data_IF_174594930151
#
_entry.id   IF_174594930151
#
_cell.length_a   1.000
_cell.length_b   1.000
_cell.length_c   1.000
_cell.angle_alpha   90.00
_cell.angle_beta   90.00
_cell.angle_gamma   90.00
#
_symmetry.space_group_name_H-M   'P 1'
#
loop_
_entity.id
_entity.type
_entity.pdbx_description
1 polymer ?
#
# COMPACT_ATOMS: atom_id res chain seq x y z
N UNK A 1 6.12 -53.00 -56.17
CA UNK A 1 7.11 -52.08 -55.98
C UNK A 1 6.43 -50.81 -56.66
N UNK A 2 6.22 -49.91 -55.55
CA UNK A 2 5.74 -48.47 -55.87
C UNK A 2 5.00 -47.75 -56.79
N UNK A 3 3.77 -47.28 -56.91
CA UNK A 3 3.92 -46.04 -57.11
C UNK A 3 2.42 -45.33 -56.47
N UNK A 4 2.62 -44.67 -55.86
CA UNK A 4 1.38 -42.95 -55.54
C UNK A 4 0.17 -42.81 -56.63
N UNK A 5 -0.92 -42.47 -56.20
CA UNK A 5 -0.96 -41.01 -56.09
C UNK A 5 -2.58 -41.30 -56.27
N UNK A 6 -2.94 -40.02 -55.57
CA UNK A 6 -4.56 -38.94 -55.06
C UNK A 6 -5.09 -38.88 -55.81
N UNK A 7 -6.46 -39.09 -55.78
CA UNK A 7 -7.64 -37.86 -55.94
C UNK A 7 -9.17 -38.43 -55.57
N UNK A 8 -9.67 -38.15 -55.25
CA UNK A 8 -11.37 -38.02 -54.76
C UNK A 8 -11.71 -37.45 -53.07
N UNK A 9 -12.25 -36.73 -53.10
CA UNK A 9 -13.11 -35.51 -53.31
C UNK A 9 -14.16 -35.58 -53.00
N UNK A 10 -14.14 -34.80 -51.66
CA UNK A 10 -15.23 -34.61 -50.77
C UNK A 10 -15.53 -33.09 -50.21
N UNK A 11 -16.80 -32.33 -50.83
CA UNK A 11 -17.08 -31.14 -50.36
C UNK A 11 -18.42 -31.64 -49.59
N UNK A 12 -18.38 -31.10 -48.18
CA UNK A 12 -19.03 -31.36 -47.23
C UNK A 12 -19.49 -29.84 -46.90
N UNK A 13 -20.94 -29.61 -46.51
CA UNK A 13 -22.04 -28.32 -46.60
C UNK A 13 -22.43 -27.79 -45.70
N UNK A 14 -22.24 -26.71 -45.22
CA UNK A 14 -22.28 -25.28 -44.44
C UNK A 14 -23.56 -26.13 -43.54
N UNK A 15 -23.88 -25.96 -42.35
CA UNK A 15 -24.98 -25.55 -41.15
C UNK A 15 -24.20 -24.66 -40.17
N UNK A 16 -24.71 -23.72 -40.12
CA UNK A 16 -24.81 -22.51 -39.12
C UNK A 16 -25.67 -22.67 -37.96
N UNK A 17 -25.79 -23.17 -37.03
CA UNK A 17 -26.26 -23.40 -35.87
C UNK A 17 -26.13 -21.68 -35.23
N UNK A 18 -27.62 -21.18 -34.74
CA UNK A 18 -27.39 -20.46 -33.93
C UNK A 18 -27.56 -20.42 -32.69
N UNK A 19 -27.50 -20.73 -31.92
CA UNK A 19 -26.74 -21.27 -30.12
C UNK A 19 -27.74 -19.89 -29.36
N UNK A 20 -29.11 -20.17 -29.21
CA UNK A 20 -29.63 -19.26 -28.18
C UNK A 20 -29.01 -18.70 -26.44
N UNK A 21 -29.10 -17.36 -26.09
CA UNK A 21 -28.25 -16.97 -25.07
C UNK A 21 -29.60 -17.40 -24.02
N UNK A 22 -28.98 -18.09 -23.04
CA UNK A 22 -29.47 -17.85 -21.41
C UNK A 22 -29.00 -16.65 -21.17
N UNK A 23 -29.65 -15.57 -20.98
CA UNK A 23 -29.77 -14.46 -20.04
C UNK A 23 -30.08 -15.35 -18.42
N UNK A 24 -28.89 -15.27 -17.43
CA UNK A 24 -28.93 -15.90 -16.28
C UNK A 24 -28.73 -14.29 -15.65
N UNK A 25 -29.61 -14.10 -14.97
CA UNK A 25 -29.97 -12.32 -13.91
C UNK A 25 -29.00 -13.23 -12.64
N UNK A 26 -27.92 -12.62 -12.92
CA UNK A 26 -27.04 -12.73 -11.21
C UNK A 26 -27.29 -11.46 -10.49
N UNK A 27 -27.55 -11.80 -9.42
CA UNK A 27 -28.05 -11.02 -8.21
C UNK A 27 -26.42 -10.40 -7.89
N UNK A 28 -26.18 -8.96 -8.28
CA UNK A 28 -25.34 -8.72 -8.09
C UNK A 28 -24.14 -8.66 -6.50
N UNK A 29 -23.27 -9.27 -6.54
CA UNK A 29 -22.57 -8.92 -5.34
C UNK A 29 -22.06 -7.26 -5.57
N UNK A 30 -22.23 -6.78 -4.76
CA UNK A 30 -22.07 -5.36 -4.15
C UNK A 30 -20.52 -5.42 -4.10
N UNK A 31 -19.78 -5.83 -5.37
CA UNK A 31 -18.50 -5.44 -5.82
C UNK A 31 -17.85 -3.94 -5.20
N UNK A 32 -16.94 -3.85 -4.45
CA UNK A 32 -15.93 -2.47 -4.15
C UNK A 32 -16.13 -2.20 -5.42
N UNK A 33 -15.99 -0.85 -6.12
CA UNK A 33 -16.16 -0.17 -7.16
C UNK A 33 -15.17 -0.51 -7.40
N UNK A 34 -14.51 -0.95 -8.81
CA UNK A 34 -12.87 -0.94 -9.15
C UNK A 34 -12.36 0.06 -9.38
N UNK A 35 -12.63 1.38 -9.09
CA UNK A 35 -12.03 3.10 -8.92
C UNK A 35 -11.60 2.77 -7.71
N UNK A 36 -11.68 2.47 -6.75
CA UNK A 36 -11.12 2.01 -4.92
C UNK A 36 -9.81 0.96 -5.38
N UNK A 37 -9.87 0.21 -5.98
CA UNK A 37 -9.26 -0.77 -6.32
C UNK A 37 -7.49 0.13 -6.95
N UNK A 38 -8.27 0.39 -7.85
CA UNK A 38 -7.57 1.67 -8.40
C UNK A 38 -7.24 2.82 -8.32
N UNK A 39 -7.62 3.28 -7.32
CA UNK A 39 -6.95 4.53 -6.59
C UNK A 39 -5.83 3.71 -5.91
N UNK A 40 -5.85 3.03 -5.31
CA UNK A 40 -4.41 2.32 -4.35
C UNK A 40 -3.47 2.02 -5.14
N UNK A 41 -2.96 1.09 -6.50
CA UNK A 41 -2.67 0.60 -7.66
C UNK A 41 -1.85 2.12 -8.07
N UNK A 42 -2.82 3.02 -8.46
CA UNK A 42 -2.14 4.71 -8.92
C UNK A 42 -1.51 5.48 -7.90
N UNK A 43 -1.67 5.22 -6.61
CA UNK A 43 -1.13 6.21 -5.64
C UNK A 43 0.39 5.87 -5.38
N UNK A 44 0.89 4.72 -5.05
CA UNK A 44 2.04 4.11 -4.74
C UNK A 44 2.84 4.15 -6.18
N UNK A 45 2.50 4.10 -7.28
CA UNK A 45 3.22 4.03 -8.53
C UNK A 45 3.43 5.63 -8.87
N UNK A 46 2.59 6.51 -8.35
CA UNK A 46 2.49 8.27 -8.88
C UNK A 46 3.88 8.50 -8.29
N UNK A 47 5.36 8.46 -8.55
CA UNK A 47 6.41 9.06 -7.59
C UNK A 47 6.39 10.60 -7.52
N UNK A 48 5.92 11.24 -8.55
CA UNK A 48 5.92 12.77 -8.80
C UNK A 48 4.97 13.28 -7.58
N UNK A 49 4.15 12.73 -7.69
CA UNK A 49 2.98 13.05 -6.18
C UNK A 49 2.97 12.98 -5.39
N UNK A 50 3.89 11.92 -5.00
CA UNK A 50 4.20 11.55 -3.45
C UNK A 50 5.55 11.89 -2.94
N UNK A 51 6.66 12.56 -3.90
CA UNK A 51 8.36 12.67 -4.02
C UNK A 51 8.25 13.73 -2.81
N UNK A 52 7.27 15.03 -2.70
CA UNK A 52 7.21 16.00 -1.13
C UNK A 52 7.17 15.42 -0.08
N UNK A 53 6.25 14.64 -0.10
CA UNK A 53 6.19 13.82 1.19
C UNK A 53 6.92 12.71 1.87
N UNK A 54 7.74 11.90 0.85
CA UNK A 54 8.52 10.96 1.09
C UNK A 54 9.77 11.71 1.90
N UNK A 55 10.23 12.93 1.03
CA UNK A 55 11.40 13.75 2.13
C UNK A 55 10.82 14.24 2.95
N UNK A 56 9.48 14.82 3.55
CA UNK A 56 8.89 14.47 4.78
C UNK A 56 8.92 13.58 5.52
N UNK A 57 9.18 12.66 4.96
CA UNK A 57 8.59 11.39 6.02
C UNK A 57 10.21 10.45 6.08
N UNK A 58 10.92 10.49 5.13
CA UNK A 58 12.27 10.52 4.99
C UNK A 58 13.37 11.33 4.92
N UNK A 59 13.55 12.45 5.89
CA UNK A 59 14.25 13.60 5.40
C UNK A 59 16.26 13.05 5.16
N UNK A 60 16.38 11.69 5.58
CA UNK A 60 18.02 11.55 5.36
C UNK A 60 17.96 10.89 3.81
N UNK A 61 16.91 10.96 3.05
CA UNK A 61 17.47 10.12 1.81
C UNK A 61 17.24 10.97 0.99
N UNK A 62 18.14 11.09 -0.15
CA UNK A 62 18.45 11.45 -1.58
C UNK A 62 17.58 11.64 -2.50
N UNK A 63 17.68 10.34 -2.85
CA UNK A 63 16.86 9.45 -3.44
C UNK A 63 16.07 8.49 -3.24
N UNK A 64 15.35 8.23 -4.01
CA UNK A 64 13.97 6.80 -3.83
C UNK A 64 14.20 6.11 -4.93
N UNK A 65 13.77 4.75 -4.57
CA UNK A 65 13.46 3.78 -5.71
C UNK A 65 11.97 3.47 -5.25
N UNK A 66 11.70 2.76 -5.95
CA UNK A 66 10.07 2.08 -5.76
C UNK A 66 10.18 1.15 -6.26
N UNK A 67 9.73 0.32 -5.24
CA UNK A 67 9.35 -1.50 -5.25
C UNK A 67 8.33 -1.97 -5.57
N UNK A 68 7.99 -2.43 -6.38
CA UNK A 68 6.49 -3.09 -6.56
C UNK A 68 6.04 -4.11 -6.43
N UNK A 69 7.16 -5.46 -5.78
CA UNK A 69 7.07 -6.74 -5.21
C UNK A 69 6.89 -6.72 -4.24
N UNK A 70 5.54 -8.10 -4.29
CA UNK A 70 5.31 -7.85 -3.05
C UNK A 70 4.30 -6.94 -2.11
N UNK A 71 4.57 -6.01 -1.39
CA UNK A 71 4.23 -4.55 -1.20
C UNK A 71 4.79 -3.78 -1.46
N UNK A 72 3.67 -3.01 -2.09
CA UNK A 72 4.44 -1.67 -2.44
C UNK A 72 5.12 -1.05 -1.44
N UNK A 73 6.38 -0.41 -1.77
CA UNK A 73 7.19 0.50 -0.84
C UNK A 73 7.86 1.40 -1.68
N UNK A 74 8.83 2.75 -0.90
CA UNK A 74 9.92 3.10 -1.07
C UNK A 74 11.30 3.04 -0.46
N UNK A 75 12.16 3.15 -1.14
CA UNK A 75 13.67 2.41 -0.53
C UNK A 75 13.69 3.96 -0.87
N UNK A 76 14.74 4.54 0.31
CA UNK A 76 15.30 5.78 0.48
C UNK A 76 16.69 5.57 0.65
N UNK A 77 17.26 6.55 -0.23
CA UNK A 77 19.06 6.31 -0.12
C UNK A 77 19.57 7.46 0.18
N UNK A 78 20.70 7.27 0.87
CA UNK A 78 21.53 8.61 1.17
C UNK A 78 23.06 8.67 0.28
N UNK A 79 23.23 9.68 -0.30
CA UNK A 79 24.69 9.35 -1.38
C UNK A 79 26.15 9.78 -0.20
N UNK A 80 27.28 8.32 -0.81
CA UNK A 80 27.98 8.76 0.06
C UNK A 80 28.64 10.06 -0.60
N UNK A 81 30.48 10.11 -0.33
CA UNK A 81 31.26 10.79 -1.16
C UNK A 81 31.52 10.42 -2.10
N UNK A 82 31.80 8.94 -2.48
CA UNK A 82 32.18 8.32 -3.69
C UNK A 82 30.88 7.59 -4.45
N UNK A 83 30.00 7.63 -4.02
CA UNK A 83 28.32 7.91 -4.87
C UNK A 83 28.06 6.17 -4.45
N UNK A 84 28.27 5.62 -3.30
CA UNK A 84 28.21 4.40 -2.49
C UNK A 84 26.16 4.88 -2.03
N UNK A 85 25.26 4.04 -2.56
CA UNK A 85 24.33 3.85 -1.78
C UNK A 85 23.76 3.40 -0.91
N UNK A 86 23.71 4.31 0.66
CA UNK A 86 23.11 3.71 1.96
C UNK A 86 21.44 3.89 2.00
N UNK A 87 21.24 2.98 2.41
CA UNK A 87 19.66 2.30 2.60
C UNK A 87 19.47 2.80 4.13
N UNK A 88 18.98 4.28 3.88
CA UNK A 88 18.51 4.94 5.57
C UNK A 88 16.79 4.58 5.45
N UNK A 89 15.84 4.47 5.07
CA UNK A 89 14.84 4.21 5.35
C UNK A 89 13.47 3.64 4.26
N UNK A 90 12.60 3.57 4.83
CA UNK A 90 11.69 2.55 4.42
C UNK A 90 10.07 4.20 3.92
N UNK A 91 9.64 4.18 3.08
CA UNK A 91 8.24 4.83 2.92
C UNK A 91 6.95 4.30 2.56
N UNK A 92 6.32 3.97 2.99
CA UNK A 92 5.16 3.25 2.72
C UNK A 92 3.96 3.26 2.72
N UNK A 93 2.60 3.25 2.26
CA UNK A 93 1.51 3.43 2.48
C UNK A 93 0.27 2.47 3.86
N UNK A 94 -0.05 3.45 4.12
CA UNK A 94 -1.16 2.20 5.32
C UNK A 94 -1.95 1.48 5.04
N UNK A 95 -2.49 1.60 3.31
CA UNK A 95 -3.36 1.02 3.10
C UNK A 95 -3.15 -0.08 1.79
N UNK A 96 -1.75 -0.24 1.94
CA UNK A 96 -0.93 -1.39 0.81
C UNK A 96 -0.84 -2.74 2.12
N UNK A 97 -0.25 -2.03 3.25
CA UNK A 97 -0.14 -2.80 4.54
C UNK A 97 -1.10 -3.04 5.57
N UNK A 98 -2.13 -2.63 5.69
CA UNK A 98 -3.19 -2.67 6.68
C UNK A 98 -4.57 -2.65 5.57
N UNK A 99 -5.04 -3.37 4.93
CA UNK A 99 -5.72 -2.80 3.98
C UNK A 99 -7.49 -2.83 4.76
N UNK A 100 -7.23 -3.83 5.94
CA UNK A 100 -8.44 -3.92 7.16
C UNK A 100 -8.76 -3.11 7.47
N UNK A 101 -7.94 -2.26 7.97
CA UNK A 101 -7.77 -1.50 8.91
C UNK A 101 -8.62 -0.14 8.07
N UNK A 102 -10.14 0.52 9.11
CA UNK A 102 -10.63 1.58 8.31
C UNK A 102 -11.14 2.48 9.40
N UNK A 103 -11.11 4.02 9.06
CA UNK A 103 -11.82 4.86 9.89
C UNK A 103 -13.42 4.79 10.08
N UNK A 104 -13.95 6.10 11.00
CA UNK A 104 -14.72 6.30 10.89
C UNK A 104 -15.71 5.98 9.45
N UNK A 105 -15.29 7.21 8.47
CA UNK A 105 -15.78 7.36 7.09
C UNK A 105 -14.65 6.53 6.25
N UNK A 106 -14.30 5.52 6.18
CA UNK A 106 -13.40 4.88 5.52
C UNK A 106 -11.92 4.53 5.79
N UNK A 107 -11.19 4.86 4.36
CA UNK A 107 -9.69 4.38 4.88
C UNK A 107 -8.98 5.76 5.00
N UNK A 108 -8.07 6.01 5.96
CA UNK A 108 -7.39 7.04 6.09
C UNK A 108 -5.60 6.65 5.88
N UNK A 109 -5.67 7.51 4.77
CA UNK A 109 -4.21 7.23 3.73
C UNK A 109 -2.99 8.32 4.64
N UNK A 110 -2.30 7.53 4.88
CA UNK A 110 -1.08 8.01 5.21
C UNK A 110 0.13 7.00 4.41
N UNK A 111 1.23 8.10 4.49
CA UNK A 111 2.50 7.45 4.28
C UNK A 111 3.42 7.98 5.06
N UNK A 112 3.95 6.37 5.04
CA UNK A 112 4.69 5.87 6.95
C UNK A 112 6.43 5.81 6.37
N UNK A 113 7.18 6.63 7.57
CA UNK A 113 8.57 6.67 7.37
C UNK A 113 9.06 5.50 7.94
N UNK A 114 9.92 4.92 7.89
CA UNK A 114 10.40 4.05 8.84
C UNK A 114 11.91 3.78 8.40
N UNK A 115 13.12 3.62 9.32
CA UNK A 115 14.21 3.37 8.90
C UNK A 115 14.69 2.13 9.22
N UNK A 116 15.77 1.27 8.40
CA UNK A 116 16.31 -0.41 8.86
C UNK A 116 16.21 -0.78 9.92
N UNK A 117 16.33 0.00 11.20
CA UNK A 117 16.28 -0.50 12.79
C UNK A 117 14.58 -0.51 12.87
N UNK A 118 13.83 0.20 12.30
CA UNK A 118 12.30 -0.12 12.44
C UNK A 118 12.23 0.97 13.45
N UNK A 119 12.49 2.19 13.25
CA UNK A 119 12.21 2.84 14.36
C UNK A 119 11.40 3.84 13.22
N UNK A 120 10.07 4.38 13.45
CA UNK A 120 9.52 5.83 13.00
C UNK A 120 9.99 6.97 13.08
N UNK A 121 10.40 7.35 11.53
CA UNK A 121 10.83 8.48 11.58
C UNK A 121 10.04 9.63 11.64
N UNK A 122 8.67 9.51 10.00
CA UNK A 122 7.89 10.91 10.29
C UNK A 122 6.58 9.96 9.48
N UNK A 123 5.48 10.73 9.78
CA UNK A 123 4.00 10.50 9.03
C UNK A 123 3.44 11.18 8.43
N UNK A 124 3.22 11.23 7.20
CA UNK A 124 1.83 12.03 6.86
C UNK A 124 0.79 11.97 6.59
N UNK A 125 -0.34 12.17 6.75
CA UNK A 125 -1.85 11.94 6.15
C UNK A 125 -2.42 12.62 5.03
N UNK A 126 -2.32 11.91 3.98
CA UNK A 126 -2.73 12.24 2.89
C UNK A 126 -4.05 12.35 2.39
N UNK A 127 -4.75 11.42 2.77
CA UNK A 127 -6.27 11.89 2.48
C UNK A 127 -7.29 10.77 3.41
N UNK A 128 -8.31 11.42 3.93
CA UNK A 128 -9.76 11.16 4.86
C UNK A 128 -10.78 11.64 4.17
N UNK A 129 -11.13 10.58 5.37
CA UNK A 129 -13.04 11.45 4.71
C UNK A 129 -13.36 11.71 6.62
N UNK A 130 -12.54 11.56 7.28
CA UNK A 130 -13.21 11.37 9.28
C UNK A 130 -13.69 12.69 9.36
N UNK A 131 -15.10 12.74 9.80
CA UNK A 131 -15.99 14.27 10.55
C UNK A 131 -15.32 15.02 11.46
N UNK A 132 -14.12 14.36 12.28
CA UNK A 132 -13.42 15.05 13.38
C UNK A 132 -11.97 15.06 13.14
N UNK A 133 -11.40 14.72 11.76
CA UNK A 133 -10.11 14.83 11.65
C UNK A 133 -9.16 15.89 12.20
N UNK A 134 -9.77 17.18 11.68
CA UNK A 134 -9.32 18.54 12.07
C UNK A 134 -9.27 18.70 13.54
N UNK A 135 -8.98 17.77 14.40
CA UNK A 135 -8.58 18.00 15.78
C UNK A 135 -7.78 16.41 16.61
N UNK A 136 -8.16 15.47 15.99
CA UNK A 136 -8.12 14.03 16.19
C UNK A 136 -6.99 13.42 15.17
N UNK A 137 -6.60 13.82 14.19
CA UNK A 137 -5.23 13.32 13.38
C UNK A 137 -4.61 14.24 12.40
N UNK A 138 -5.28 15.06 11.99
CA UNK A 138 -4.61 16.50 11.09
C UNK A 138 -3.66 17.42 11.74
N UNK A 139 -3.97 17.39 13.03
CA UNK A 139 -3.15 18.58 14.02
C UNK A 139 -1.08 17.99 13.92
N UNK A 140 -0.31 18.42 13.56
CA UNK A 140 1.02 18.23 13.44
C UNK A 140 1.17 17.16 14.81
N UNK A 141 0.80 17.93 15.85
CA UNK A 141 1.07 16.97 17.11
C UNK A 141 0.50 15.82 17.29
N UNK A 142 -0.31 15.06 16.59
CA UNK A 142 -1.15 13.34 16.46
C UNK A 142 0.41 13.17 15.80
N UNK A 143 0.71 13.22 14.88
CA UNK A 143 1.62 12.52 13.68
C UNK A 143 2.90 12.36 14.67
N UNK A 144 3.45 13.79 15.82
CA UNK A 144 5.32 13.94 16.32
C UNK A 144 5.00 13.09 17.48
N UNK A 145 3.68 12.00 18.03
CA UNK A 145 3.73 11.30 18.98
C UNK A 145 4.77 10.11 18.69
N UNK A 146 5.12 9.75 17.18
CA UNK A 146 5.13 8.84 16.79
C UNK A 146 6.86 8.27 16.61
N UNK A 147 7.30 9.77 16.36
CA UNK A 147 8.77 10.39 15.87
C UNK A 147 9.54 9.18 16.89
N UNK A 148 10.60 8.32 16.21
CA UNK A 148 11.49 7.79 17.36
C UNK A 148 11.22 6.36 17.87
N UNK A 149 9.43 6.33 18.22
CA UNK A 149 9.24 5.09 18.45
C UNK A 149 9.22 3.95 17.52
N UNK A 150 9.69 2.65 18.18
CA UNK A 150 9.74 1.70 17.83
C UNK A 150 8.83 0.65 16.95
N UNK A 151 8.34 0.04 16.17
CA UNK A 151 7.81 -0.93 16.05
C UNK A 151 7.26 -1.99 16.90
N UNK A 152 8.10 -2.21 17.43
CA UNK A 152 7.76 -3.18 18.16
C UNK A 152 7.21 -2.58 19.77
N UNK A 153 7.44 -1.16 20.02
CA UNK A 153 6.37 -0.49 20.69
C UNK A 153 4.92 -1.13 20.90
N UNK A 154 4.11 -0.59 21.52
CA UNK A 154 3.29 -1.21 21.83
C UNK A 154 1.62 -0.14 21.19
N UNK A 155 2.32 1.20 21.45
CA UNK A 155 1.68 2.36 20.12
C UNK A 155 0.00 2.41 20.74
N UNK A 156 -0.07 2.17 22.21
CA UNK A 156 -1.80 1.96 22.41
C UNK A 156 -2.22 3.29 22.49
N UNK A 157 -3.63 3.47 22.15
CA UNK A 157 -4.03 4.80 22.46
C UNK A 157 -4.40 4.66 24.11
N UNK A 158 -4.18 6.09 24.47
CA UNK A 158 -4.39 6.30 25.20
C UNK A 158 -3.48 6.07 26.83
N UNK A 159 -2.17 5.02 26.15
CA UNK A 159 -1.13 4.97 26.80
C UNK A 159 0.16 5.04 26.30
N UNK A 160 0.54 5.18 24.85
CA UNK A 160 1.16 5.61 24.13
C UNK A 160 1.08 6.66 23.24
N UNK A 161 -0.08 7.17 23.16
CA UNK A 161 -0.62 7.66 21.73
C UNK A 161 -1.74 8.31 22.58
N UNK A 162 -1.84 9.59 22.41
CA UNK A 162 -3.12 10.41 23.32
C UNK A 162 -4.21 9.95 22.56
N UNK A 163 -4.54 9.81 23.28
CA UNK A 163 -6.39 9.61 23.10
C UNK A 163 -7.29 11.08 22.97
N UNK A 164 -7.71 11.31 21.78
CA UNK A 164 -8.86 11.88 21.59
C UNK A 164 -10.16 12.27 21.93
N UNK A 165 -11.09 12.45 22.56
CA UNK A 165 -12.58 12.42 23.08
C UNK A 165 -13.35 12.84 21.87
N UNK A 166 -14.49 12.23 21.51
CA UNK A 166 -14.95 12.55 20.65
C UNK A 166 -14.57 12.01 18.98
N UNK A 167 -13.67 11.48 18.86
CA UNK A 167 -12.65 10.99 17.45
C UNK A 167 -11.88 9.81 18.06
N UNK A 168 -12.49 8.92 18.54
CA UNK A 168 -12.63 7.74 19.32
C UNK A 168 -12.23 6.72 18.11
N UNK A 169 -12.84 6.30 17.28
CA UNK A 169 -13.16 5.56 16.14
C UNK A 169 -11.42 5.78 15.21
N UNK A 170 -12.08 7.31 14.61
CA UNK A 170 -10.40 7.81 14.00
C UNK A 170 -9.83 7.80 14.73
N UNK A 171 -9.12 8.27 15.55
CA UNK A 171 -7.78 7.93 16.33
C UNK A 171 -7.07 6.58 16.51
N UNK A 172 -8.30 5.86 17.03
CA UNK A 172 -7.73 4.10 17.13
C UNK A 172 -7.33 3.47 15.64
N UNK A 173 -8.08 3.82 14.48
CA UNK A 173 -8.32 3.32 13.06
C UNK A 173 -6.97 3.98 13.05
N UNK A 174 -6.23 5.28 13.07
CA UNK A 174 -5.19 5.36 12.60
C UNK A 174 -4.04 5.35 12.74
N UNK A 175 -3.63 5.17 14.47
CA UNK A 175 -2.85 4.31 15.26
C UNK A 175 -2.84 2.82 14.74
N UNK A 176 -3.48 2.26 14.92
CA UNK A 176 -3.66 0.69 14.68
C UNK A 176 -3.14 0.13 13.23
N UNK A 177 -3.59 1.47 12.10
CA UNK A 177 -2.86 1.19 10.69
C UNK A 177 -2.10 1.32 10.40
N UNK A 178 -0.97 2.41 11.26
CA UNK A 178 0.50 2.91 11.58
C UNK A 178 1.46 1.90 12.05
N UNK A 179 1.04 0.82 13.22
CA UNK A 179 1.37 0.16 14.07
C UNK A 179 1.46 -1.11 13.05
N UNK A 180 0.34 -1.44 12.62
CA UNK A 180 0.19 -3.05 11.91
C UNK A 180 0.71 -2.82 10.65
N UNK A 181 1.16 -1.79 9.64
CA UNK A 181 2.04 -1.56 8.85
C UNK A 181 3.06 -1.81 8.55
N UNK A 182 3.67 -0.50 9.96
CA UNK A 182 5.13 -0.77 10.11
C UNK A 182 5.30 -1.91 10.50
N UNK A 183 4.81 -2.73 11.46
CA UNK A 183 5.47 -3.61 11.53
C UNK A 183 4.88 -4.84 10.57
N UNK A 184 4.53 -5.05 9.30
CA UNK A 184 4.51 -5.76 8.46
C UNK A 184 5.55 -5.20 7.12
N UNK A 185 5.76 -3.82 7.20
CA UNK A 185 7.05 -3.83 6.67
C UNK A 185 8.23 -4.62 7.07
N UNK A 186 8.37 -4.04 8.50
CA UNK A 186 9.47 -4.83 9.44
C UNK A 186 10.00 -6.09 8.71
N UNK A 187 8.67 -6.84 9.56
CA UNK A 187 8.83 -8.33 8.72
C UNK A 187 9.20 -8.98 7.31
N UNK A 188 8.73 -8.21 6.64
CA UNK A 188 9.03 -7.79 4.40
C UNK A 188 10.47 -8.03 4.33
N UNK A 189 10.64 -6.59 5.24
CA UNK A 189 12.64 -6.67 5.05
C UNK A 189 13.25 -7.28 5.78
N UNK A 190 12.77 -7.78 7.20
CA UNK A 190 13.86 -8.84 8.03
C UNK A 190 13.90 -10.03 7.00
N UNK A 191 12.66 -10.62 6.54
CA UNK A 191 12.71 -11.70 5.43
C UNK A 191 13.68 -11.42 4.15
N UNK A 192 13.40 -11.02 3.83
CA UNK A 192 14.52 -10.19 2.33
C UNK A 192 15.70 -10.51 2.65
N UNK A 193 16.16 -9.90 3.78
CA UNK A 193 17.64 -10.03 4.26
C UNK A 193 18.24 -11.48 4.86
N UNK A 194 17.40 -12.37 4.95
CA UNK A 194 17.50 -13.33 5.14
C UNK A 194 17.40 -14.12 4.28
N UNK A 195 17.00 -14.05 3.23
CA UNK A 195 16.89 -15.15 1.94
C UNK A 195 18.19 -14.28 1.12
N UNK A 196 19.22 -12.87 1.57
CA UNK A 196 19.97 -12.74 0.45
C UNK A 196 21.47 -13.17 1.00
N UNK A 197 21.11 -14.00 2.16
CA UNK A 197 22.45 -14.52 2.91
C UNK A 197 22.77 -15.72 2.73
#
# INVERSE_FOLDING_TARGET
MDAEHRHQGACVKTRTLAAAAIVTLTIGMIGIPESVYAQRDRATADFARYVKYLRGVLPDAETFQFVDTGTPHYRGYRIGPNGEETLVGFGFFNVDFAPRVRGYKGEIWMLIGMNPGGTLTDIDILFHNEPFGYFSIDPAAFVAQFRGKSVLAPLTVGDDIDAVSRATITNNAAVRAIRDSARRMAREFLTERATEQ
#
